data_IF_087147299086
#
_entry.id   IF_087147299086
#
_cell.length_a   1.000
_cell.length_b   1.000
_cell.length_c   1.000
_cell.angle_alpha   90.00
_cell.angle_beta   90.00
_cell.angle_gamma   90.00
#
_symmetry.space_group_name_H-M   'P 1'
#
loop_
_entity.id
_entity.type
_entity.pdbx_description
1 polymer ?
#
# COMPACT_ATOMS: atom_id res chain seq x y z
N UNK A 1 5.59 34.41 -7.78
CA UNK A 1 4.82 33.16 -8.34
C UNK A 1 3.94 32.12 -7.28
N UNK A 2 2.68 31.77 -7.93
CA UNK A 2 1.80 31.09 -6.95
C UNK A 2 2.48 29.82 -6.83
N UNK A 3 2.73 29.00 -5.31
CA UNK A 3 3.35 27.76 -5.46
C UNK A 3 2.68 26.44 -6.49
N UNK A 4 3.41 25.67 -6.93
CA UNK A 4 3.05 24.92 -7.53
C UNK A 4 1.63 24.12 -6.74
N UNK A 5 0.71 23.29 -7.43
CA UNK A 5 -0.78 22.32 -6.40
C UNK A 5 0.38 20.48 -7.02
N UNK A 6 0.21 19.57 -6.15
CA UNK A 6 0.65 18.64 -6.52
C UNK A 6 -0.90 17.63 -6.95
N UNK A 7 -0.77 16.91 -8.26
CA UNK A 7 -2.08 16.09 -8.00
C UNK A 7 -1.62 15.03 -8.68
N UNK A 8 -2.44 14.14 -8.63
CA UNK A 8 -2.56 12.75 -8.54
C UNK A 8 -3.55 12.29 -10.19
N UNK A 9 -2.99 11.97 -11.31
CA UNK A 9 -3.60 12.23 -12.75
C UNK A 9 -3.90 10.46 -13.45
N UNK A 10 -3.16 9.61 -12.97
CA UNK A 10 -3.66 8.47 -13.37
C UNK A 10 -2.81 7.04 -12.11
N UNK A 11 -3.27 6.53 -12.22
CA UNK A 11 -3.27 5.00 -10.50
C UNK A 11 -3.48 4.08 -11.45
N UNK A 12 -2.35 2.98 -11.98
CA UNK A 12 -3.29 1.58 -12.51
C UNK A 12 -2.19 0.83 -11.15
N UNK A 13 -2.56 -1.01 -11.31
CA UNK A 13 -1.62 -1.59 -10.80
C UNK A 13 -2.17 -2.94 -11.23
N UNK A 14 -1.35 -4.05 -11.26
CA UNK A 14 -1.62 -5.29 -11.31
C UNK A 14 -2.43 -5.88 -10.35
N UNK A 15 -3.14 -7.32 -10.87
CA UNK A 15 -3.83 -7.88 -10.10
C UNK A 15 -2.78 -8.13 -9.30
N UNK A 16 -3.42 -8.54 -7.74
CA UNK A 16 -2.23 -9.22 -6.83
C UNK A 16 -2.62 -10.85 -6.34
N UNK A 17 -1.84 -11.29 -6.64
CA UNK A 17 -1.34 -12.66 -7.08
C UNK A 17 -1.21 -13.18 -5.30
N UNK A 18 -2.08 -14.25 -4.88
CA UNK A 18 -1.55 -14.75 -3.41
C UNK A 18 0.37 -15.20 -3.65
N UNK A 19 0.92 -15.94 -2.70
CA UNK A 19 1.84 -16.06 -2.20
C UNK A 19 1.63 -17.77 -2.69
N UNK A 20 2.88 -17.75 -3.68
CA UNK A 20 2.85 -18.96 -4.72
C UNK A 20 1.90 -19.26 -5.53
N UNK A 21 1.51 -18.23 -5.76
CA UNK A 21 0.22 -18.42 -6.29
C UNK A 21 0.49 -17.78 -8.05
N UNK A 22 -0.16 -16.80 -8.84
CA UNK A 22 -0.82 -16.86 -10.13
C UNK A 22 0.80 -15.63 -10.51
N UNK A 23 1.50 -15.12 -9.97
CA UNK A 23 2.46 -14.21 -9.98
C UNK A 23 3.62 -14.66 -9.26
N UNK A 24 3.47 -15.48 -8.68
CA UNK A 24 5.31 -16.36 -8.35
C UNK A 24 6.25 -16.64 -9.42
N UNK A 25 6.03 -16.63 -10.17
CA UNK A 25 6.74 -16.84 -11.50
C UNK A 25 7.48 -15.89 -11.97
N UNK A 26 6.67 -14.19 -11.69
CA UNK A 26 7.10 -13.13 -12.08
C UNK A 26 8.21 -12.48 -11.44
N UNK A 27 8.94 -11.95 -11.97
CA UNK A 27 10.08 -11.46 -10.94
C UNK A 27 9.69 -9.88 -10.83
N UNK A 28 9.58 -9.18 -9.78
CA UNK A 28 9.23 -8.02 -9.25
C UNK A 28 10.00 -6.72 -10.19
N UNK A 29 11.16 -7.05 -10.40
CA UNK A 29 11.92 -5.86 -11.61
C UNK A 29 10.81 -5.81 -12.94
N UNK A 30 10.32 -7.15 -13.52
CA UNK A 30 9.48 -6.96 -14.50
C UNK A 30 8.07 -6.35 -14.23
N UNK A 31 7.52 -7.07 -13.23
CA UNK A 31 6.37 -6.66 -12.14
C UNK A 31 6.40 -5.06 -12.69
N UNK A 32 7.43 -4.39 -12.19
CA UNK A 32 7.60 -2.79 -12.18
C UNK A 32 7.74 -2.17 -13.18
N UNK A 33 8.50 -2.82 -14.39
CA UNK A 33 8.65 -2.63 -15.57
C UNK A 33 7.56 -2.38 -16.24
N UNK A 34 6.37 -3.45 -16.21
CA UNK A 34 5.40 -3.65 -16.79
C UNK A 34 3.81 -2.76 -16.41
N UNK A 35 4.08 -2.37 -14.81
CA UNK A 35 2.83 -1.02 -14.59
C UNK A 35 3.63 0.35 -14.98
N UNK A 36 4.68 0.46 -14.98
CA UNK A 36 5.29 1.81 -15.51
C UNK A 36 5.49 1.83 -17.22
N UNK A 37 5.26 0.67 -18.21
CA UNK A 37 4.88 0.73 -18.83
C UNK A 37 3.90 1.50 -19.64
N UNK A 38 2.85 0.25 -19.23
CA UNK A 38 0.84 0.49 -18.93
C UNK A 38 1.26 1.46 -18.48
N UNK A 39 1.63 2.56 -17.37
CA UNK A 39 0.88 3.50 -17.55
C UNK A 39 1.11 4.76 -18.02
N UNK A 40 3.00 4.79 -18.55
CA UNK A 40 3.27 5.68 -19.63
C UNK A 40 2.16 5.05 -21.12
N UNK A 41 2.06 4.29 -21.66
CA UNK A 41 1.13 4.11 -22.59
C UNK A 41 -0.47 4.08 -22.80
N UNK A 42 -0.61 4.68 -21.45
CA UNK A 42 -2.46 5.11 -21.59
C UNK A 42 -2.40 6.87 -21.55
N UNK A 43 -0.85 7.59 -21.88
CA UNK A 43 -0.79 8.95 -21.81
C UNK A 43 0.11 8.99 -23.27
N UNK A 44 -0.20 8.64 -25.04
CA UNK A 44 0.19 8.15 -26.27
C UNK A 44 0.78 9.75 -26.33
N UNK A 45 0.15 11.20 -25.88
CA UNK A 45 0.93 12.50 -26.38
C UNK A 45 2.47 12.33 -25.36
N UNK A 46 2.48 11.62 -24.32
CA UNK A 46 4.11 11.84 -23.68
C UNK A 46 4.91 11.80 -24.10
N UNK A 47 6.28 12.57 -24.23
CA UNK A 47 7.39 12.55 -24.52
C UNK A 47 7.77 11.92 -23.27
N UNK A 48 8.42 10.74 -23.28
CA UNK A 48 8.63 10.24 -21.72
C UNK A 48 9.52 10.54 -21.41
N UNK A 49 10.37 11.58 -22.06
CA UNK A 49 11.67 12.38 -21.69
C UNK A 49 11.42 13.80 -20.97
N UNK A 50 10.23 14.11 -20.73
CA UNK A 50 9.14 14.77 -20.39
C UNK A 50 9.30 14.49 -18.40
N UNK A 51 9.04 13.07 -18.12
CA UNK A 51 8.99 12.48 -16.86
C UNK A 51 10.56 12.97 -16.07
N UNK A 52 10.42 13.67 -15.33
CA UNK A 52 11.65 14.57 -14.63
C UNK A 52 11.94 13.43 -13.35
N UNK A 53 11.32 12.64 -12.55
CA UNK A 53 11.77 11.57 -12.07
C UNK A 53 10.77 9.97 -11.75
N UNK A 54 11.34 8.77 -11.67
CA UNK A 54 10.51 7.77 -11.29
C UNK A 54 10.60 7.27 -9.74
N UNK A 55 10.22 7.37 -8.48
CA UNK A 55 10.18 6.99 -7.49
C UNK A 55 9.11 5.54 -7.08
N UNK A 56 9.65 4.65 -6.63
CA UNK A 56 8.72 3.58 -6.50
C UNK A 56 9.21 3.31 -4.83
N UNK A 57 8.32 2.33 -4.15
CA UNK A 57 8.07 1.57 -3.24
C UNK A 57 8.59 0.31 -3.07
N UNK A 58 9.41 0.09 -2.06
CA UNK A 58 9.72 -1.63 -2.24
C UNK A 58 10.44 -2.14 -0.68
N UNK A 59 9.56 -2.76 -0.18
CA UNK A 59 9.93 -3.14 1.64
C UNK A 59 11.27 -4.00 1.90
N UNK A 60 11.23 -4.88 0.80
CA UNK A 60 12.53 -6.08 0.97
C UNK A 60 13.40 -5.62 -0.45
N UNK A 61 14.50 -5.38 -0.41
CA UNK A 61 15.29 -4.83 -1.66
C UNK A 61 16.34 -5.88 -1.95
N UNK A 62 16.05 -7.41 -0.95
CA UNK A 62 17.39 -7.85 -1.29
C UNK A 62 17.53 -8.96 -2.42
N UNK A 63 16.24 -9.37 -3.20
CA UNK A 63 16.31 -9.98 -4.24
C UNK A 63 16.63 -9.29 -5.83
N UNK A 64 15.49 -9.92 -6.38
CA UNK A 64 15.73 -9.41 -7.92
C UNK A 64 14.91 -7.60 -7.90
N UNK A 65 15.03 -7.54 -7.01
CA UNK A 65 14.09 -6.07 -7.21
C UNK A 65 15.46 -5.40 -6.37
N UNK A 66 16.86 -5.59 -6.12
CA UNK A 66 18.16 -5.19 -5.34
C UNK A 66 18.48 -3.47 -6.19
N UNK A 67 19.18 -2.88 -5.74
CA UNK A 67 19.88 -2.22 -6.17
C UNK A 67 19.16 -1.20 -6.88
N UNK A 68 18.13 -0.69 -6.85
CA UNK A 68 17.03 0.57 -7.01
C UNK A 68 16.19 0.13 -8.01
N UNK A 69 15.33 -0.64 -7.42
CA UNK A 69 13.76 -1.73 -8.68
C UNK A 69 13.44 -0.11 -9.54
N UNK A 70 13.45 1.11 -8.76
CA UNK A 70 13.10 2.53 -9.86
C UNK A 70 13.41 2.66 -11.05
N UNK A 71 14.94 2.41 -10.41
CA UNK A 71 15.55 2.61 -11.79
C UNK A 71 15.72 1.13 -12.76
N UNK A 72 15.71 -0.23 -12.56
CA UNK A 72 15.51 -1.02 -12.79
C UNK A 72 14.25 -1.13 -13.95
N UNK A 73 13.31 -0.92 -13.18
CA UNK A 73 11.82 -1.01 -14.05
C UNK A 73 11.72 0.28 -15.21
N UNK A 74 12.25 1.35 -15.04
CA UNK A 74 12.41 2.62 -15.69
C UNK A 74 13.28 2.24 -16.97
N UNK A 75 14.58 1.18 -17.13
CA UNK A 75 14.84 0.78 -17.81
C UNK A 75 14.50 -0.29 -18.70
N UNK A 76 14.11 -1.09 -17.76
CA UNK A 76 13.25 -2.36 -18.33
C UNK A 76 11.80 -2.20 -19.38
N UNK A 77 11.20 -0.71 -18.57
CA UNK A 77 10.11 -0.50 -19.82
C UNK A 77 10.47 0.01 -20.79
N UNK A 78 11.62 0.51 -21.03
CA UNK A 78 12.44 0.89 -22.21
C UNK A 78 12.18 2.42 -22.12
N UNK A 79 11.77 2.70 -20.87
CA UNK A 79 12.17 4.83 -20.78
C UNK A 79 13.44 5.32 -20.99
N UNK A 80 13.88 6.40 -21.56
CA UNK A 80 15.22 7.43 -21.31
C UNK A 80 15.74 6.80 -20.71
N UNK A 81 16.92 6.68 -20.76
CA UNK A 81 18.38 6.23 -19.49
C UNK A 81 18.42 7.62 -19.01
N UNK A 82 18.18 8.58 -19.41
CA UNK A 82 18.22 10.13 -18.15
C UNK A 82 17.19 10.61 -17.43
N UNK A 83 16.38 9.39 -17.10
CA UNK A 83 15.54 9.55 -16.52
C UNK A 83 15.55 8.78 -15.03
N UNK A 84 15.79 10.21 -13.75
CA UNK A 84 16.37 9.51 -12.76
C UNK A 84 15.53 8.31 -11.98
N UNK A 85 15.99 7.49 -11.62
CA UNK A 85 15.11 6.78 -10.41
C UNK A 85 15.57 6.52 -9.09
N UNK A 86 14.62 6.79 -8.07
CA UNK A 86 14.76 6.49 -6.63
C UNK A 86 13.83 5.48 -5.96
N UNK A 87 14.36 4.42 -5.38
CA UNK A 87 13.90 3.59 -4.49
C UNK A 87 13.51 3.61 -3.43
N UNK A 88 12.74 4.11 -2.94
CA UNK A 88 11.78 3.95 -0.93
C UNK A 88 11.57 3.23 -0.69
N UNK A 89 12.06 3.10 1.04
CA UNK A 89 11.47 2.10 1.67
C UNK A 89 11.10 2.33 3.05
N UNK A 90 9.88 2.32 3.02
CA UNK A 90 9.22 2.74 4.93
C UNK A 90 8.11 1.39 5.03
N UNK A 91 8.37 0.43 4.40
CA UNK A 91 8.19 -1.10 4.81
C UNK A 91 6.68 -1.06 4.16
N UNK A 92 5.70 -1.26 4.83
CA UNK A 92 4.25 -1.14 4.46
C UNK A 92 3.76 -0.25 3.43
N UNK A 93 4.36 1.20 3.71
CA UNK A 93 4.03 2.20 3.30
C UNK A 93 4.91 2.66 2.04
N UNK A 94 5.32 2.60 1.65
CA UNK A 94 6.76 2.40 0.54
C UNK A 94 6.32 3.16 -0.64
N UNK A 95 5.20 2.87 -1.00
CA UNK A 95 4.53 3.53 -2.09
C UNK A 95 3.91 5.00 -2.21
N UNK A 96 3.22 4.66 -0.72
CA UNK A 96 2.15 6.13 -0.72
C UNK A 96 3.29 7.23 -0.11
N UNK A 97 4.63 6.42 0.45
CA UNK A 97 5.51 7.60 0.92
C UNK A 97 6.08 8.37 -0.60
N UNK A 98 6.25 7.14 -1.85
CA UNK A 98 6.77 7.47 -2.25
C UNK A 98 6.06 8.58 -3.23
N UNK A 99 5.00 8.46 -3.19
CA UNK A 99 3.87 9.96 -3.84
C UNK A 99 3.66 10.87 -3.04
N UNK A 100 3.98 10.84 -1.40
CA UNK A 100 4.49 11.88 -0.65
C UNK A 100 5.30 12.61 -0.94
N UNK A 101 6.72 12.08 -1.45
CA UNK A 101 7.67 12.32 -1.56
C UNK A 101 7.98 12.97 -2.70
N UNK A 102 7.20 12.24 -3.98
CA UNK A 102 6.98 13.38 -5.44
C UNK A 102 5.95 14.58 -5.70
N UNK A 103 4.85 14.69 -4.33
CA UNK A 103 4.26 15.38 -4.38
C UNK A 103 4.70 16.66 -3.48
N UNK A 104 5.93 16.21 -2.92
CA UNK A 104 6.60 17.90 -2.16
C UNK A 104 7.68 18.08 -3.19
N UNK A 105 7.85 17.37 -4.23
CA UNK A 105 9.14 17.55 -5.36
C UNK A 105 8.28 18.93 -6.43
N UNK A 106 6.52 18.31 -6.49
CA UNK A 106 6.00 19.11 -7.26
C UNK A 106 6.16 20.60 -6.28
N UNK A 107 5.58 20.83 -5.26
CA UNK A 107 5.22 21.97 -4.24
C UNK A 107 6.47 22.84 -3.94
N UNK A 108 7.33 22.05 -4.01
CA UNK A 108 8.80 23.12 -4.30
C UNK A 108 9.21 23.39 -5.76
N UNK A 109 8.80 22.74 -6.80
CA UNK A 109 9.18 23.25 -7.91
C UNK A 109 10.44 22.58 -8.55
N UNK A 110 10.66 21.48 -8.22
CA UNK A 110 11.63 20.29 -8.69
C UNK A 110 11.45 19.13 -9.56
N UNK A 111 10.18 19.26 -9.68
CA UNK A 111 9.41 18.55 -10.83
C UNK A 111 8.20 18.78 -11.10
N UNK A 112 7.48 19.03 -12.68
CA UNK A 112 6.44 18.80 -12.99
C UNK A 112 5.94 17.94 -13.37
N UNK A 113 6.48 16.88 -13.29
CA UNK A 113 6.01 15.11 -13.64
C UNK A 113 6.74 13.92 -13.00
N UNK A 114 6.73 13.23 -12.36
CA UNK A 114 7.13 12.22 -11.24
C UNK A 114 5.94 11.03 -11.50
N UNK A 115 6.68 9.74 -12.05
CA UNK A 115 6.17 8.88 -11.60
C UNK A 115 6.30 8.09 -10.48
N UNK A 116 5.07 7.59 -9.93
CA UNK A 116 5.27 7.12 -8.72
C UNK A 116 4.82 5.57 -8.50
N UNK A 117 5.24 5.15 -7.44
CA UNK A 117 4.83 3.22 -7.49
C UNK A 117 5.17 2.30 -6.52
N UNK A 118 5.07 1.56 -6.58
CA UNK A 118 6.01 0.34 -5.97
C UNK A 118 5.36 -0.74 -6.49
N UNK A 119 6.03 -1.60 -6.08
CA UNK A 119 6.52 -3.58 -6.49
C UNK A 119 6.54 -4.13 -5.14
N UNK A 120 6.05 -5.44 -4.80
CA UNK A 120 6.63 -6.64 -3.97
C UNK A 120 6.33 -7.91 -4.73
N UNK A 121 7.61 -8.53 -4.20
CA UNK A 121 6.91 -10.27 -4.90
C UNK A 121 7.64 -11.08 -3.47
N UNK A 122 6.70 -10.96 -2.53
CA UNK A 122 7.04 -11.76 -1.36
C UNK A 122 7.18 -13.20 -1.62
N UNK A 123 6.56 -13.94 -2.50
CA UNK A 123 7.23 -15.17 -3.17
C UNK A 123 8.29 -15.47 -3.51
N UNK A 124 8.84 -14.24 -4.15
CA UNK A 124 10.38 -14.44 -4.63
C UNK A 124 11.33 -13.60 -3.84
N UNK A 125 11.05 -13.18 -2.69
CA UNK A 125 12.02 -12.72 -1.69
C UNK A 125 12.96 -13.80 -1.54
N UNK A 126 14.35 -13.73 -1.48
CA UNK A 126 15.17 -14.45 -1.04
C UNK A 126 15.50 -14.99 0.80
N UNK A 127 16.72 -15.55 0.62
CA UNK A 127 17.54 -15.96 2.07
C UNK A 127 18.52 -15.26 2.07
N UNK A 128 18.62 -14.29 3.13
CA UNK A 128 20.18 -13.86 3.40
C UNK A 128 20.83 -14.58 4.35
N UNK A 129 22.19 -14.45 4.18
CA UNK A 129 23.44 -15.27 5.11
C UNK A 129 24.33 -14.09 5.35
N UNK A 130 23.96 -13.84 7.01
CA UNK A 130 25.22 -13.25 7.54
C UNK A 130 26.86 -13.58 7.32
N UNK A 131 27.23 -13.10 6.46
CA UNK A 131 28.96 -12.74 6.47
C UNK A 131 29.13 -13.49 7.57
N UNK A 132 30.44 -14.35 7.13
CA UNK A 132 31.21 -14.93 8.56
C UNK A 132 32.36 -13.96 9.62
N UNK A 133 32.69 -13.57 10.28
CA UNK A 133 33.58 -13.06 11.28
C UNK A 133 34.81 -13.76 11.57
N UNK A 134 35.01 -15.02 10.50
CA UNK A 134 36.33 -15.83 10.66
C UNK A 134 36.47 -16.57 9.73
N UNK A 135 37.69 -16.72 8.84
CA UNK A 135 37.76 -17.66 7.70
C UNK A 135 36.59 -19.04 7.60
N UNK A 136 37.02 -19.79 8.51
CA UNK A 136 36.70 -20.94 9.45
C UNK A 136 36.34 -21.25 10.22
N UNK A 137 34.44 -20.72 10.52
CA UNK A 137 33.76 -20.55 10.96
C UNK A 137 33.30 -22.14 12.03
N UNK A 138 33.57 -22.60 13.03
CA UNK A 138 33.51 -23.70 13.78
C UNK A 138 31.57 -23.70 14.08
N UNK A 139 30.89 -23.19 13.50
CA UNK A 139 29.52 -23.61 14.14
C UNK A 139 28.52 -23.17 12.61
N UNK A 140 27.11 -23.84 12.92
CA UNK A 140 26.10 -23.55 11.73
C UNK A 140 25.67 -21.86 11.40
N UNK A 141 25.35 -21.84 9.99
CA UNK A 141 24.91 -20.48 9.76
C UNK A 141 23.59 -20.77 9.66
N UNK A 142 23.31 -19.98 9.91
CA UNK A 142 20.90 -19.55 9.42
C UNK A 142 20.83 -19.14 8.64
N UNK A 143 20.63 -19.25 7.33
CA UNK A 143 19.65 -18.52 6.23
C UNK A 143 18.25 -17.80 6.85
N UNK A 144 18.35 -17.12 6.66
CA UNK A 144 17.15 -15.77 6.94
C UNK A 144 16.00 -15.22 6.21
N UNK A 145 14.86 -15.85 6.25
CA UNK A 145 13.93 -15.47 5.13
C UNK A 145 13.52 -14.55 5.10
N UNK A 146 13.39 -13.47 3.97
CA UNK A 146 13.47 -11.52 3.47
C UNK A 146 12.03 -11.51 3.25
N UNK A 147 10.85 -12.98 3.14
CA UNK A 147 9.39 -12.24 3.12
C UNK A 147 8.77 -11.98 3.51
N UNK A 148 8.91 -11.75 4.86
CA UNK A 148 8.08 -11.03 5.97
C UNK A 148 8.93 -10.95 7.34
N UNK A 149 8.83 -9.94 8.07
CA UNK A 149 8.72 -10.29 9.77
C UNK A 149 10.31 -9.78 10.52
N UNK A 150 10.93 -9.78 11.47
CA UNK A 150 12.16 -9.72 12.20
C UNK A 150 13.19 -10.59 11.51
N UNK A 151 14.07 -9.92 11.44
CA UNK A 151 15.62 -10.94 11.06
C UNK A 151 16.89 -9.71 11.06
N UNK A 152 17.90 -10.62 11.11
CA UNK A 152 19.25 -10.12 11.74
C UNK A 152 19.23 -9.22 13.04
N UNK A 153 18.11 -9.42 13.79
CA UNK A 153 17.70 -8.42 15.00
C UNK A 153 19.03 -8.01 15.73
N UNK A 154 19.02 -6.45 15.78
CA UNK A 154 20.09 -5.97 16.76
C UNK A 154 20.30 -6.36 18.08
N UNK A 155 20.91 -6.80 18.76
CA UNK A 155 20.69 -7.03 20.16
C UNK A 155 20.36 -6.00 21.29
N UNK A 156 20.71 -4.75 20.84
CA UNK A 156 19.89 -3.39 21.53
C UNK A 156 18.43 -3.44 21.45
N UNK A 157 17.83 -3.98 20.49
CA UNK A 157 16.24 -3.59 20.64
C UNK A 157 15.53 -4.27 21.75
N UNK A 158 15.04 -3.34 22.51
CA UNK A 158 13.88 -4.27 23.56
C UNK A 158 12.85 -5.56 22.87
N UNK A 159 12.60 -6.67 23.41
CA UNK A 159 11.94 -7.73 23.46
C UNK A 159 10.78 -7.44 22.78
N UNK A 160 9.70 -6.46 23.45
CA UNK A 160 9.30 -6.21 22.84
C UNK A 160 8.37 -5.43 21.24
N UNK A 161 9.81 -4.95 21.13
CA UNK A 161 9.68 -4.18 20.03
C UNK A 161 9.87 -4.83 18.30
N UNK A 162 10.26 -6.25 19.25
CA UNK A 162 10.15 -7.10 18.06
C UNK A 162 9.47 -8.57 17.67
N UNK A 163 8.66 -8.40 18.58
CA UNK A 163 7.65 -9.38 18.29
C UNK A 163 6.96 -9.63 16.53
N UNK A 164 6.66 -10.55 16.47
CA UNK A 164 5.77 -10.16 15.19
C UNK A 164 4.78 -9.63 14.80
N UNK A 165 4.54 -9.11 13.52
CA UNK A 165 3.39 -8.83 12.79
C UNK A 165 1.93 -8.92 14.35
N UNK A 166 1.73 -10.33 13.91
CA UNK A 166 0.80 -11.06 14.15
C UNK A 166 0.28 -10.75 15.76
N UNK A 167 1.68 -10.90 16.29
CA UNK A 167 1.58 -11.13 18.12
C UNK A 167 1.22 -9.52 18.43
N UNK A 168 1.79 -8.80 17.51
CA UNK A 168 1.50 -6.95 18.00
C UNK A 168 0.10 -6.89 17.72
N UNK A 169 -0.43 -7.38 16.65
CA UNK A 169 -1.83 -7.58 16.50
C UNK A 169 -2.77 -7.68 17.70
N UNK A 170 -2.46 -9.20 18.22
CA UNK A 170 -3.30 -9.42 19.31
C UNK A 170 -3.17 -8.46 20.80
N UNK A 171 -1.74 -7.96 21.07
CA UNK A 171 -1.44 -7.50 21.83
C UNK A 171 -2.80 -5.92 21.87
N UNK A 172 -2.32 -5.42 20.12
CA UNK A 172 -3.72 -4.47 19.85
C UNK A 172 -4.98 -4.74 20.13
N UNK A 173 -5.34 -5.87 19.69
CA UNK A 173 -6.73 -6.31 19.57
C UNK A 173 -7.30 -6.08 21.42
N UNK A 174 -6.19 -6.79 22.17
CA UNK A 174 -6.81 -6.66 23.92
C UNK A 174 -6.72 -5.37 24.19
N UNK A 175 -5.84 -4.40 24.03
CA UNK A 175 -5.75 -2.93 24.28
C UNK A 175 -7.21 -2.14 23.44
N UNK A 176 -7.48 -2.48 22.93
CA UNK A 176 -8.27 -2.14 22.04
C UNK A 176 -10.08 -2.42 22.02
N UNK A 177 -10.13 -3.95 22.56
CA UNK A 177 -11.01 -4.66 23.04
C UNK A 177 -11.65 -5.06 21.73
N UNK A 178 -10.84 -5.09 20.79
CA UNK A 178 -11.54 -5.72 19.24
C UNK A 178 -11.92 -7.28 19.13
N UNK A 179 -12.89 -7.83 19.59
CA UNK A 179 -13.39 -9.15 19.56
C UNK A 179 -13.51 -9.95 18.41
N UNK A 180 -13.33 -11.17 18.30
CA UNK A 180 -12.68 -11.84 17.23
C UNK A 180 -13.90 -12.10 16.27
N UNK A 181 -15.17 -11.79 16.78
CA UNK A 181 -16.42 -11.77 16.20
C UNK A 181 -16.50 -10.41 14.70
N UNK A 182 -16.12 -9.19 15.83
CA UNK A 182 -15.60 -8.26 15.11
C UNK A 182 -14.70 -8.41 13.74
N UNK A 183 -13.44 -9.00 14.34
CA UNK A 183 -12.43 -9.03 12.81
C UNK A 183 -13.29 -9.79 12.08
N UNK A 184 -13.97 -10.90 12.25
CA UNK A 184 -14.34 -11.88 11.15
C UNK A 184 -15.58 -11.19 10.62
N UNK A 185 -16.60 -10.84 11.21
CA UNK A 185 -17.40 -9.79 10.43
C UNK A 185 -16.68 -8.47 9.75
N UNK A 186 -15.66 -8.01 9.61
CA UNK A 186 -14.97 -6.82 8.95
C UNK A 186 -13.97 -7.49 7.94
N UNK A 187 -13.73 -8.75 8.27
CA UNK A 187 -13.14 -9.72 6.98
C UNK A 187 -14.03 -10.03 6.04
N UNK A 188 -15.20 -10.86 6.47
CA UNK A 188 -16.64 -11.16 5.48
C UNK A 188 -16.82 -9.97 5.02
N UNK A 189 -17.07 -8.85 5.19
CA UNK A 189 -17.67 -7.43 4.40
C UNK A 189 -16.31 -7.05 3.45
N UNK A 190 -14.99 -7.60 4.17
CA UNK A 190 -14.25 -6.55 3.09
C UNK A 190 -14.20 -7.69 1.80
N UNK A 191 -14.53 -9.15 2.34
CA UNK A 191 -14.57 -9.75 0.62
C UNK A 191 -15.42 -9.58 0.00
N UNK A 192 -16.83 -9.55 0.66
CA UNK A 192 -18.06 -9.01 -0.21
C UNK A 192 -18.28 -7.85 -0.76
N UNK A 193 -17.57 -6.89 -0.57
CA UNK A 193 -17.69 -5.13 -1.29
C UNK A 193 -16.25 -5.54 -2.26
N UNK A 194 -15.33 -6.02 -2.07
CA UNK A 194 -14.22 -6.02 -3.35
C UNK A 194 -14.79 -7.48 -4.23
N UNK A 195 -15.85 -8.31 -3.95
CA UNK A 195 -16.55 -8.91 -5.10
C UNK A 195 -17.28 -7.98 -5.61
N UNK A 196 -18.15 -7.01 -5.35
CA UNK A 196 -18.99 -6.72 -5.46
C UNK A 196 -18.13 -5.43 -6.57
N UNK A 197 -17.62 -5.18 -6.22
CA UNK A 197 -16.97 -3.91 -6.64
C UNK A 197 -16.14 -4.57 -7.83
N UNK A 198 -15.75 -5.40 -8.16
CA UNK A 198 -15.15 -6.11 -9.65
C UNK A 198 -16.42 -6.98 -10.52
N UNK A 199 -17.30 -7.29 -9.66
CA UNK A 199 -18.43 -7.13 -10.76
C UNK A 199 -19.51 -5.94 -11.20
N UNK A 200 -19.25 -4.54 -11.02
CA UNK A 200 -19.37 -3.93 -10.95
C UNK A 200 -18.79 -2.99 -11.94
N UNK A 201 -17.52 -3.52 -12.26
CA UNK A 201 -16.71 -3.16 -13.26
C UNK A 201 -16.01 -1.89 -12.46
N UNK A 202 -15.52 -1.68 -11.53
CA UNK A 202 -15.28 -0.78 -10.91
C UNK A 202 -13.36 -0.83 -10.77
N UNK A 203 -12.96 -1.58 -11.01
CA UNK A 203 -11.29 -2.41 -11.28
C UNK A 203 -11.25 -1.90 -13.23
N UNK A 204 -11.89 -2.06 -13.84
CA UNK A 204 -11.78 -2.43 -15.42
C UNK A 204 -10.59 -1.29 -15.92
N UNK A 205 -10.67 0.19 -15.16
CA UNK A 205 -9.87 0.57 -15.71
C UNK A 205 -8.61 0.77 -15.18
N UNK A 206 -8.52 0.32 -14.47
CA UNK A 206 -6.95 0.54 -13.15
C UNK A 206 -6.13 -0.57 -12.67
N UNK A 207 -6.82 -1.85 -13.45
CA UNK A 207 -5.95 -3.33 -13.08
C UNK A 207 -5.77 -3.93 -14.77
N UNK A 208 -4.41 -3.28 -14.85
CA UNK A 208 -3.74 -4.32 -15.90
C UNK A 208 -3.08 -5.39 -15.64
N UNK A 209 -3.32 -6.58 -16.69
CA UNK A 209 -3.64 -7.86 -16.19
C UNK A 209 -2.04 -8.05 -16.74
N UNK A 210 -1.21 -9.09 -16.19
CA UNK A 210 0.18 -8.95 -16.20
C UNK A 210 0.53 -10.36 -17.51
N UNK A 211 1.45 -10.23 -18.68
CA UNK A 211 1.95 -10.77 -19.48
C UNK A 211 2.20 -12.24 -19.17
N UNK A 212 1.32 -13.33 -19.32
CA UNK A 212 1.62 -14.85 -18.94
C UNK A 212 1.69 -15.15 -17.60
N UNK A 213 1.05 -14.46 -16.68
CA UNK A 213 0.44 -14.61 -15.72
C UNK A 213 -1.26 -15.30 -15.67
N UNK A 214 -1.92 -15.43 -16.70
CA UNK A 214 -3.51 -15.83 -16.84
C UNK A 214 -4.07 -15.19 -15.45
N UNK A 215 -4.24 -14.25 -14.58
CA UNK A 215 -4.22 -13.50 -13.60
C UNK A 215 -5.09 -12.19 -14.18
N UNK A 216 -6.64 -12.23 -14.38
CA UNK A 216 -7.39 -11.04 -14.78
C UNK A 216 -7.85 -10.32 -13.49
N UNK A 217 -7.99 -10.97 -12.65
CA UNK A 217 -8.56 -10.27 -11.31
C UNK A 217 -7.74 -10.62 -10.26
N UNK A 218 -8.29 -10.35 -8.79
CA UNK A 218 -7.22 -10.33 -7.72
C UNK A 218 -7.29 -11.89 -6.99
N UNK A 219 -6.24 -12.50 -6.91
CA UNK A 219 -6.13 -13.76 -6.11
C UNK A 219 -7.03 -14.54 -5.27
N UNK A 220 -7.20 -13.06 -4.52
CA UNK A 220 -7.39 -13.28 -2.74
C UNK A 220 -8.38 -13.12 -2.66
N UNK A 221 -9.83 -12.96 -3.67
CA UNK A 221 -11.33 -12.68 -3.36
C UNK A 221 -11.66 -14.13 -2.99
N UNK A 222 -12.61 -14.28 -1.73
CA UNK A 222 -13.21 -15.27 -1.66
C UNK A 222 -15.42 -14.67 -1.33
N UNK A 223 -15.99 -14.30 -2.19
CA UNK A 223 -17.39 -13.77 -2.41
C UNK A 223 -18.15 -14.51 -1.39
N UNK A 224 -18.06 -15.70 -0.80
CA UNK A 224 -18.48 -16.74 -0.64
C UNK A 224 -18.55 -17.04 1.44
N UNK A 225 -17.64 -16.05 1.97
CA UNK A 225 -16.85 -15.63 2.94
C UNK A 225 -18.45 -15.14 3.76
N UNK A 226 -18.07 -15.60 4.88
CA UNK A 226 -19.56 -15.47 6.14
C UNK A 226 -18.42 -15.12 7.57
N UNK A 227 -19.06 -14.65 8.33
CA UNK A 227 -18.81 -14.84 9.86
C UNK A 227 -18.64 -15.94 10.25
N UNK A 228 -19.33 -16.61 10.07
CA UNK A 228 -19.52 -17.89 10.07
C UNK A 228 -18.59 -18.79 10.19
N UNK A 229 -18.49 -19.47 9.09
CA UNK A 229 -17.43 -19.60 8.15
C UNK A 229 -15.76 -19.37 8.79
N UNK A 230 -15.86 -17.77 8.73
CA UNK A 230 -14.24 -17.88 9.51
C UNK A 230 -14.23 -17.98 11.03
N UNK A 231 -15.46 -17.81 11.72
CA UNK A 231 -14.93 -17.98 13.14
C UNK A 231 -14.24 -19.50 13.20
N UNK A 232 -15.09 -20.42 12.41
CA UNK A 232 -14.36 -21.73 12.29
C UNK A 232 -12.72 -22.11 12.24
N UNK A 233 -12.14 -20.86 11.71
CA UNK A 233 -10.74 -20.52 11.41
C UNK A 233 -9.42 -21.15 12.59
N UNK A 234 -8.41 -21.44 12.47
CA UNK A 234 -7.46 -21.58 13.91
C UNK A 234 -7.05 -19.88 13.78
N UNK A 235 -6.45 -19.80 15.41
CA UNK A 235 -5.51 -18.74 15.08
C UNK A 235 -4.43 -18.71 14.37
N UNK A 236 -3.70 -18.00 13.97
CA UNK A 236 -2.31 -18.03 13.69
C UNK A 236 -0.72 -17.69 14.33
N UNK A 237 -1.09 -17.02 15.51
CA UNK A 237 -0.45 -16.37 16.00
C UNK A 237 -0.39 -16.76 17.78
N UNK A 238 -1.34 -16.99 18.29
CA UNK A 238 -1.22 -17.19 19.76
C UNK A 238 -2.43 -18.24 19.62
N UNK A 239 -1.60 -19.81 20.03
CA UNK A 239 -2.27 -21.22 20.59
C UNK A 239 -4.09 -20.82 21.57
N UNK A 240 -3.70 -19.81 22.57
CA UNK A 240 -4.75 -19.79 23.58
C UNK A 240 -4.94 -17.91 23.63
N UNK A 241 -5.80 -17.80 23.57
CA UNK A 241 -6.70 -16.38 23.71
C UNK A 241 -6.31 -15.22 22.24
N UNK A 242 -5.79 -16.13 21.45
CA UNK A 242 -5.57 -15.18 19.85
C UNK A 242 -6.90 -15.11 19.29
N UNK A 243 -6.92 -13.95 18.91
CA UNK A 243 -8.28 -13.89 17.60
C UNK A 243 -7.50 -13.51 16.27
N UNK A 244 -6.53 -13.53 15.87
CA UNK A 244 -6.28 -13.23 14.82
C UNK A 244 -6.06 -14.47 14.29
N UNK A 245 -6.60 -14.33 12.63
CA UNK A 245 -6.31 -15.67 11.55
C UNK A 245 -6.10 -15.40 10.65
N UNK A 246 -5.59 -16.17 9.60
CA UNK A 246 -5.55 -16.43 8.24
C UNK A 246 -7.18 -15.66 7.30
N UNK A 247 -7.99 -15.60 7.92
CA UNK A 247 -9.09 -14.76 7.28
C UNK A 247 -9.47 -13.56 7.69
N UNK A 248 -8.84 -13.18 8.75
CA UNK A 248 -9.35 -12.06 9.31
C UNK A 248 -7.95 -10.94 9.25
N UNK A 249 -7.04 -11.95 8.71
CA UNK A 249 -5.31 -10.62 8.28
C UNK A 249 -5.16 -11.06 6.77
N UNK A 250 -4.50 -9.72 6.10
CA UNK A 250 -4.26 -9.59 4.80
C UNK A 250 -3.41 -10.99 4.60
N UNK A 251 -3.21 -11.40 3.11
CA UNK A 251 -2.42 -12.66 2.95
C UNK A 251 -1.07 -11.78 2.13
N UNK A 252 -0.26 -12.77 1.81
CA UNK A 252 1.33 -12.31 1.75
C UNK A 252 1.08 -12.63 0.28
N UNK A 253 1.55 -11.19 -0.76
CA UNK A 253 0.92 -11.14 -2.15
C UNK A 253 2.07 -10.56 -2.97
N UNK A 254 2.08 -10.79 -4.10
CA UNK A 254 2.62 -10.63 -5.18
C UNK A 254 1.89 -9.49 -6.26
N UNK A 255 2.48 -8.41 -6.42
CA UNK A 255 2.22 -7.10 -6.90
C UNK A 255 2.52 -5.72 -7.26
N UNK A 256 2.66 -5.15 -8.53
CA UNK A 256 2.74 -3.59 -8.30
C UNK A 256 1.65 -2.73 -8.92
N UNK A 257 2.20 -1.31 -8.45
CA UNK A 257 1.35 -0.81 -8.94
C UNK A 257 1.66 1.16 -9.02
N UNK A 258 1.56 1.83 -9.96
CA UNK A 258 1.62 3.04 -10.61
C UNK A 258 0.93 3.84 -10.59
N UNK A 259 1.53 5.62 -10.32
CA UNK A 259 0.66 6.63 -10.87
C UNK A 259 1.67 7.69 -11.20
N UNK A 260 0.72 8.91 -11.77
CA UNK A 260 1.40 9.97 -12.12
C UNK A 260 1.06 11.00 -11.18
N UNK A 261 2.08 11.86 -10.41
CA UNK A 261 2.08 12.90 -9.73
C UNK A 261 2.77 13.62 -10.64
N UNK A 262 1.96 14.89 -10.63
CA UNK A 262 2.39 16.32 -11.59
C UNK A 262 1.96 17.51 -10.35
N UNK A 263 2.22 18.56 -11.35
CA UNK A 263 2.26 19.99 -11.24
C UNK A 263 1.08 20.48 -12.29
N UNK A 264 0.31 21.51 -12.32
CA UNK A 264 -0.60 21.79 -13.39
C UNK A 264 -0.59 21.91 -14.74
N UNK A 265 0.73 21.91 -14.97
CA UNK A 265 1.84 21.41 -16.28
C UNK A 265 1.61 20.21 -16.75
N UNK A 266 1.57 19.10 -15.95
CA UNK A 266 1.10 17.95 -16.46
C UNK A 266 0.09 17.56 -17.30
N UNK A 267 -1.25 18.68 -16.81
CA UNK A 267 -2.09 18.24 -18.04
C UNK A 267 -1.63 17.80 -18.91
N UNK A 268 -0.67 18.99 -19.95
CA UNK A 268 -1.06 19.12 -21.07
C UNK A 268 0.08 17.95 -21.36
N UNK A 269 1.40 17.85 -20.48
CA UNK A 269 1.95 16.63 -20.84
C UNK A 269 1.63 15.63 -21.26
N UNK A 270 0.41 15.01 -19.87
CA UNK A 270 -0.46 13.51 -20.06
C UNK A 270 -1.47 13.26 -21.17
N UNK A 271 -2.48 14.69 -21.27
CA UNK A 271 -3.55 14.64 -22.49
C UNK A 271 -4.46 14.50 -21.31
N UNK A 272 -4.83 14.64 -19.90
CA UNK A 272 -5.52 14.56 -19.48
C UNK A 272 -5.90 15.05 -17.75
N UNK A 273 -6.87 15.52 -17.25
CA UNK A 273 -7.32 16.23 -16.30
C UNK A 273 -6.78 15.83 -15.08
N UNK A 274 -6.35 16.30 -13.84
CA UNK A 274 -6.20 15.85 -12.63
C UNK A 274 -7.09 14.63 -11.88
N UNK A 275 -7.00 13.75 -11.59
CA UNK A 275 -8.14 12.52 -10.36
C UNK A 275 -8.26 13.13 -9.76
N UNK A 276 -7.07 13.53 -8.97
CA UNK A 276 -7.59 13.87 -7.51
C UNK A 276 -6.08 15.41 -7.01
N UNK A 277 -6.60 16.49 -6.21
CA UNK A 277 -6.05 17.51 -6.10
C UNK A 277 -4.52 16.61 -4.49
N UNK A 278 -3.73 16.39 -4.41
CA UNK A 278 -3.27 15.73 -3.09
C UNK A 278 -2.96 17.39 -1.87
N UNK A 279 -3.72 17.74 -1.05
CA UNK A 279 -4.44 18.42 -0.68
C UNK A 279 -3.14 18.69 0.99
N UNK A 280 -3.04 17.62 1.65
CA UNK A 280 -1.66 17.22 3.20
C UNK A 280 -1.34 16.31 2.82
N UNK A 281 -1.14 15.93 3.99
CA UNK A 281 0.17 14.68 4.37
C UNK A 281 0.37 14.42 5.73
N UNK A 282 -0.08 13.13 6.50
CA UNK A 282 0.21 12.75 7.53
C UNK A 282 1.72 11.82 7.75
N UNK A 283 2.31 11.84 9.02
CA UNK A 283 3.54 10.74 9.06
C UNK A 283 3.52 10.88 10.75
N UNK A 284 3.08 9.76 11.38
CA UNK A 284 3.14 9.49 12.36
C UNK A 284 4.01 8.50 13.20
N UNK A 285 4.94 8.26 14.25
CA UNK A 285 5.50 7.04 14.57
C UNK A 285 4.98 7.06 15.75
N UNK A 286 4.71 5.32 16.95
CA UNK A 286 4.47 5.12 18.26
C UNK A 286 4.99 3.67 18.73
N UNK A 287 5.08 3.27 19.12
CA UNK A 287 5.28 2.01 20.12
C UNK A 287 5.59 0.61 18.53
N UNK A 288 6.73 0.58 18.57
CA UNK A 288 6.73 -0.72 17.19
C UNK A 288 5.72 -1.78 17.37
N UNK A 289 5.21 -1.97 18.44
CA UNK A 289 4.17 -3.34 18.60
C UNK A 289 2.89 -2.82 18.60
N UNK A 290 2.67 -1.64 18.58
CA UNK A 290 1.60 -0.42 18.08
C UNK A 290 1.59 0.12 17.02
N UNK A 291 2.09 -0.52 15.88
CA UNK A 291 1.91 -0.27 14.51
C UNK A 291 0.86 -0.28 13.96
N UNK A 292 -0.42 -0.39 14.06
CA UNK A 292 -1.76 -1.17 13.53
C UNK A 292 -2.21 0.23 13.65
N UNK A 293 -1.96 1.24 14.81
CA UNK A 293 -2.95 2.31 15.76
C UNK A 293 -2.36 3.67 14.94
N UNK A 294 -0.62 3.54 14.62
CA UNK A 294 -0.06 5.04 14.09
C UNK A 294 -0.98 5.32 13.08
N UNK A 295 -1.51 4.93 12.11
CA UNK A 295 -2.36 5.98 11.04
C UNK A 295 -3.46 6.76 11.93
N UNK A 296 -3.91 6.55 13.04
CA UNK A 296 -4.77 7.45 13.82
C UNK A 296 -4.21 8.64 14.07
N UNK A 297 -3.29 8.61 14.53
CA UNK A 297 -2.16 10.01 14.65
C UNK A 297 -1.80 10.85 13.37
N UNK A 298 -1.33 9.73 12.55
CA UNK A 298 -0.95 10.13 11.04
C UNK A 298 -2.71 11.15 10.24
N UNK A 299 -3.45 10.24 10.11
CA UNK A 299 -4.88 10.88 9.56
C UNK A 299 -5.12 12.03 10.18
N UNK A 300 -4.95 12.37 11.34
CA UNK A 300 -5.52 13.77 12.33
C UNK A 300 -4.03 14.53 12.22
N UNK A 301 -3.15 14.66 11.88
CA UNK A 301 -2.14 15.31 11.30
C UNK A 301 -2.29 16.05 10.03
N UNK A 302 -2.80 14.77 9.06
CA UNK A 302 -3.59 15.22 7.75
C UNK A 302 -4.46 15.87 7.50
N UNK A 303 -5.56 16.10 8.44
CA UNK A 303 -6.51 16.82 8.15
C UNK A 303 -6.05 17.91 9.26
N UNK A 304 -5.73 17.83 9.91
CA UNK A 304 -5.24 19.30 10.37
C UNK A 304 -4.21 20.32 10.04
N UNK A 305 -3.87 20.08 8.65
CA UNK A 305 -2.57 20.36 7.83
C UNK A 305 -3.56 20.87 6.44
N UNK A 306 -4.84 20.09 6.07
CA UNK A 306 -5.58 20.57 5.39
C UNK A 306 -6.39 21.56 6.07
N UNK A 307 -6.82 21.86 6.91
CA UNK A 307 -7.56 22.58 7.60
C UNK A 307 -9.31 21.70 7.90
N UNK A 308 -9.40 20.39 7.17
CA UNK A 308 -10.33 19.50 7.62
C UNK A 308 -11.02 19.03 8.76
N UNK A 309 -12.06 18.17 8.92
CA UNK A 309 -12.29 17.57 10.07
C UNK A 309 -12.91 16.19 9.69
N UNK A 310 -13.21 15.10 10.02
CA UNK A 310 -13.19 13.99 9.97
C UNK A 310 -15.01 14.32 9.45
N UNK A 311 -15.69 14.95 9.85
CA UNK A 311 -17.34 15.46 9.13
C UNK A 311 -17.16 15.75 7.53
N UNK A 312 -15.58 16.45 7.24
CA UNK A 312 -15.55 16.60 5.51
C UNK A 312 -15.45 15.27 4.67
N UNK A 313 -15.33 14.25 5.00
CA UNK A 313 -14.41 13.17 4.52
C UNK A 313 -15.55 12.25 3.50
N UNK A 314 -15.27 12.64 2.61
CA UNK A 314 -16.41 11.63 1.86
C UNK A 314 -16.30 9.91 1.32
N UNK A 315 -14.84 9.65 1.69
CA UNK A 315 -14.31 8.73 1.34
C UNK A 315 -12.91 8.07 2.07
N UNK A 316 -12.92 7.02 2.74
CA UNK A 316 -11.93 6.77 3.33
C UNK A 316 -10.81 5.26 3.00
N UNK A 317 -9.96 5.30 2.70
CA UNK A 317 -9.48 4.05 1.92
C UNK A 317 -8.16 3.58 3.18
N UNK A 318 -8.55 2.64 4.10
CA UNK A 318 -7.48 2.15 5.03
C UNK A 318 -7.00 0.81 4.71
N UNK A 319 -5.58 0.71 4.67
CA UNK A 319 -4.88 0.03 4.22
C UNK A 319 -5.50 -1.28 5.79
N UNK A 320 -6.36 -2.77 5.00
CA UNK A 320 -6.76 -3.67 6.02
C UNK A 320 -5.64 -4.51 6.45
N UNK A 321 -4.31 -4.18 6.89
CA UNK A 321 -3.14 -5.23 7.36
C UNK A 321 -3.54 -6.58 8.14
N UNK A 322 -4.52 -6.02 9.19
CA UNK A 322 -5.18 -6.72 10.38
C UNK A 322 -6.50 -6.45 10.49
N UNK A 323 -7.79 -6.95 10.36
CA UNK A 323 -9.19 -6.67 10.83
C UNK A 323 -8.85 -5.89 11.94
N UNK A 324 -8.28 -6.68 13.29
CA UNK A 324 -8.35 -5.95 14.21
C UNK A 324 -7.55 -4.54 14.53
N UNK A 325 -6.39 -4.35 13.26
CA UNK A 325 -5.95 -3.24 13.44
C UNK A 325 -6.99 -1.47 12.94
N UNK A 326 -7.72 -2.56 11.78
CA UNK A 326 -8.51 -1.47 10.90
C UNK A 326 -9.80 -1.32 12.22
N UNK A 327 -10.07 -2.06 12.55
CA UNK A 327 -11.44 -2.04 13.53
C UNK A 327 -10.93 -0.67 14.68
N UNK A 328 -9.54 -1.20 15.07
CA UNK A 328 -8.97 0.03 16.21
C UNK A 328 -8.90 1.33 15.66
N UNK A 329 -8.01 1.76 14.42
CA UNK A 329 -8.76 2.80 14.15
C UNK A 329 -9.38 3.62 13.95
N UNK A 330 -10.63 2.32 13.33
CA UNK A 330 -12.10 2.82 12.86
C UNK A 330 -12.91 3.21 14.19
N UNK A 331 -12.64 3.04 15.33
CA UNK A 331 -12.91 2.86 16.26
C UNK A 331 -12.67 4.50 17.13
N UNK A 332 -11.31 4.79 16.70
CA UNK A 332 -10.87 5.89 17.42
C UNK A 332 -11.59 7.28 15.99
N UNK A 333 -11.72 7.10 14.89
CA UNK A 333 -12.31 7.98 14.03
C UNK A 333 -13.21 8.35 14.40
N UNK A 334 -14.51 7.13 14.32
CA UNK A 334 -15.49 7.04 14.85
C UNK A 334 -16.10 8.27 16.03
N UNK A 335 -15.64 7.81 16.67
CA UNK A 335 -15.69 9.00 18.16
C UNK A 335 -14.96 10.23 17.64
N UNK A 336 -14.30 10.79 17.13
CA UNK A 336 -14.38 11.97 16.15
C UNK A 336 -15.07 12.16 15.15
N UNK A 337 -15.81 11.72 14.66
CA UNK A 337 -16.64 12.12 13.68
C UNK A 337 -16.61 11.63 12.39
N UNK A 338 -15.96 10.76 12.10
CA UNK A 338 -16.54 9.72 11.05
C UNK A 338 -17.33 9.07 10.99
N UNK A 339 -18.06 9.36 9.79
CA UNK A 339 -18.51 8.07 9.04
C UNK A 339 -18.04 6.74 8.51
N UNK A 340 -18.08 5.71 9.83
CA UNK A 340 -17.36 4.64 9.20
C UNK A 340 -18.00 4.05 7.92
N UNK A 341 -19.56 4.47 7.52
CA UNK A 341 -20.01 3.86 6.01
C UNK A 341 -19.39 4.32 4.84
N UNK A 342 -18.14 5.41 5.16
CA UNK A 342 -17.72 5.87 3.33
C UNK A 342 -16.12 4.79 3.75
N UNK A 343 -16.02 4.13 4.62
CA UNK A 343 -14.35 3.31 4.93
C UNK A 343 -14.44 1.97 3.54
N UNK A 344 -13.79 1.76 2.65
CA UNK A 344 -13.44 0.94 1.92
C UNK A 344 -14.49 -0.13 1.20
N UNK A 345 -15.17 1.18 0.55
CA UNK A 345 -16.39 0.79 -0.33
C UNK A 345 -15.97 -0.49 -1.49
N UNK A 346 -14.94 -0.25 -1.54
CA UNK A 346 -14.35 -1.01 -3.01
C UNK A 346 -13.71 -2.02 -2.15
N UNK A 347 -13.66 -2.87 -1.41
CA UNK A 347 -13.13 -3.75 -0.07
C UNK A 347 -11.68 -3.41 -0.05
N UNK A 348 -10.60 -3.97 0.73
CA UNK A 348 -9.30 -3.94 1.03
C UNK A 348 -8.70 -4.92 1.16
N UNK A 349 -7.65 -4.73 1.75
CA UNK A 349 -6.59 -5.96 2.04
C UNK A 349 -6.72 -6.73 2.40
N UNK A 350 -7.34 -7.25 3.20
CA UNK A 350 -8.09 -8.59 3.48
C UNK A 350 -8.42 -9.33 2.42
N UNK A 351 -8.54 -9.14 1.66
CA UNK A 351 -9.12 -9.63 0.84
C UNK A 351 -8.83 -9.48 -1.38
N UNK A 352 -8.19 -8.11 -0.99
CA UNK A 352 -7.49 -7.70 -2.35
C UNK A 352 -5.91 -8.46 -2.39
N UNK A 353 -5.41 -8.02 -0.82
CA UNK A 353 -3.81 -8.62 -0.98
C UNK A 353 -2.78 -7.53 -0.51
N UNK A 354 -1.81 -7.46 0.14
CA UNK A 354 -1.41 -6.50 0.64
C UNK A 354 0.25 -6.60 0.41
N UNK A 355 0.58 -6.63 -0.74
CA UNK A 355 2.21 -6.41 -1.38
C UNK A 355 2.45 -5.49 -0.87
N UNK A 356 3.35 -5.76 -0.15
CA UNK A 356 3.66 -4.56 1.43
C UNK A 356 4.52 -2.90 0.29
N UNK A 357 5.26 -3.16 -0.54
CA UNK A 357 5.85 -1.97 -1.13
C UNK A 357 4.75 -1.08 -2.35
N UNK A 358 3.66 -2.05 -3.20
CA UNK A 358 2.82 -1.90 -3.76
C UNK A 358 1.34 -1.09 -3.46
N UNK A 359 1.21 -1.16 -1.77
CA UNK A 359 0.16 -1.24 -1.02
C UNK A 359 -0.32 0.26 -0.86
N UNK A 360 0.83 1.27 -1.13
CA UNK A 360 0.09 2.46 -0.64
C UNK A 360 0.04 3.21 -2.08
N UNK A 361 0.21 2.62 -2.99
CA UNK A 361 -0.40 3.68 -4.28
C UNK A 361 -1.47 2.85 -4.75
N UNK A 362 -1.98 1.97 -4.07
CA UNK A 362 -3.19 1.18 -4.84
C UNK A 362 -4.47 1.50 -3.37
N UNK A 363 -3.88 1.79 -2.46
CA UNK A 363 -5.01 3.12 -1.25
C UNK A 363 -5.23 4.17 -2.32
N UNK A 364 -4.36 5.26 -2.44
CA UNK A 364 -4.09 6.48 -2.76
C UNK A 364 -5.05 6.46 -4.46
N UNK A 365 -5.15 5.39 -5.21
CA UNK A 365 -5.56 5.30 -5.96
C UNK A 365 -6.80 4.98 -5.88
N UNK A 366 -7.09 4.26 -5.47
CA UNK A 366 -8.41 3.67 -5.29
C UNK A 366 -9.43 5.23 -4.38
N UNK A 367 -9.26 5.69 -3.56
CA UNK A 367 -9.77 6.80 -2.43
C UNK A 367 -9.92 7.70 -3.79
N UNK A 368 -9.05 8.13 -4.80
CA UNK A 368 -9.05 9.20 -5.94
C UNK A 368 -10.42 8.72 -6.49
N UNK A 369 -10.28 7.53 -7.40
CA UNK A 369 -11.47 7.02 -7.97
C UNK A 369 -12.97 6.73 -7.54
N UNK A 370 -12.67 6.79 -6.23
CA UNK A 370 -14.43 6.75 -5.29
C UNK A 370 -15.14 7.88 -5.07
N UNK A 371 -14.37 8.93 -4.76
CA UNK A 371 -14.13 10.49 -5.18
C UNK A 371 -15.25 10.86 -6.05
N UNK A 372 -14.11 10.36 -7.59
CA UNK A 372 -14.39 10.92 -8.80
C UNK A 372 -16.10 9.74 -8.98
N UNK A 373 -16.13 8.78 -8.72
CA UNK A 373 -17.26 7.79 -9.01
C UNK A 373 -18.34 8.47 -8.28
N UNK A 374 -17.95 8.67 -6.69
CA UNK A 374 -19.39 9.20 -6.18
C UNK A 374 -19.86 10.35 -5.84
N UNK A 375 -18.99 11.57 -6.54
CA UNK A 375 -19.17 12.99 -6.59
C UNK A 375 -18.44 13.63 -5.24
N UNK A 376 -18.13 12.86 -4.66
CA UNK A 376 -17.55 13.48 -3.49
C UNK A 376 -16.40 14.32 -3.28
N UNK A 377 -15.87 15.09 -2.88
CA UNK A 377 -14.96 16.28 -2.21
C UNK A 377 -13.68 15.76 -1.96
N UNK A 378 -13.59 15.32 -0.82
CA UNK A 378 -12.66 15.05 0.19
C UNK A 378 -12.94 13.46 0.46
N UNK A 379 -11.03 13.10 0.85
CA UNK A 379 -10.99 11.72 1.00
C UNK A 379 -9.69 11.37 1.62
N UNK A 380 -9.12 10.48 2.38
CA UNK A 380 -8.30 9.83 3.04
C UNK A 380 -7.65 8.48 2.71
N UNK A 381 -6.76 8.50 2.36
CA UNK A 381 -5.85 7.44 1.80
C UNK A 381 -4.94 7.44 3.34
N UNK A 382 -4.78 6.21 3.67
CA UNK A 382 -4.24 5.29 5.02
C UNK A 382 -3.79 4.03 5.50
N UNK A 383 -2.34 4.13 6.16
CA UNK A 383 -1.85 2.87 5.88
C UNK A 383 -0.65 3.11 7.08
N UNK A 384 -1.42 1.45 7.73
CA UNK A 384 0.02 0.94 8.79
C UNK A 384 0.86 0.37 8.35
N UNK A 385 2.21 0.72 9.15
CA UNK A 385 3.69 0.10 8.70
C UNK A 385 4.42 -0.28 9.65
N UNK A 386 4.74 -1.45 9.69
CA UNK A 386 5.83 -2.60 10.88
C UNK A 386 6.58 -1.24 11.64
N UNK A 387 6.89 -1.79 12.62
CA UNK A 387 7.80 -0.92 13.41
C UNK A 387 7.29 0.34 13.70
N UNK A 388 6.06 0.69 14.47
CA UNK A 388 5.26 1.71 14.70
C UNK A 388 5.65 2.95 14.03
N UNK A 389 5.21 2.53 12.46
CA UNK A 389 4.88 3.75 12.09
C UNK A 389 3.52 4.04 10.89
N UNK A 390 3.09 5.40 10.62
CA UNK A 390 1.57 5.35 9.75
C UNK A 390 1.88 6.47 8.83
N UNK A 391 1.09 6.42 7.61
CA UNK A 391 0.86 7.54 7.22
C UNK A 391 -0.52 7.50 6.65
N UNK A 392 -1.11 8.51 6.10
CA UNK A 392 -2.25 9.44 5.55
C UNK A 392 -1.80 10.72 4.54
N UNK A 393 -2.43 10.44 3.75
CA UNK A 393 -2.92 11.18 2.17
C UNK A 393 -4.63 12.17 2.21
N UNK A 394 -4.96 13.21 2.73
CA UNK A 394 -5.78 13.97 1.88
C UNK A 394 -5.81 14.09 0.90
N UNK A 395 -6.85 13.67 0.00
CA UNK A 395 -7.23 14.61 -1.51
C UNK A 395 -8.49 14.95 -1.70
N UNK A 396 -8.38 16.07 -2.69
CA UNK A 396 -9.73 16.41 -3.20
C UNK A 396 -9.97 15.89 -4.14
N UNK A 397 -10.93 15.93 -4.78
CA UNK A 397 -11.82 15.58 -6.22
C UNK A 397 -11.93 17.14 -6.48
N UNK A 398 -11.49 17.42 -8.11
CA UNK A 398 -11.00 18.83 -8.26
C UNK A 398 -12.53 19.14 -9.12
N UNK A 399 -13.31 17.95 -9.32
CA UNK A 399 -14.50 17.92 -10.13
C UNK A 399 -15.54 18.11 -8.90
N UNK A 400 -15.89 18.17 -7.57
CA UNK A 400 -16.32 18.08 -6.68
C UNK A 400 -17.10 20.00 -6.58
#
# INVERSE_FOLDING_TARGET
MTRPTAFLYDSIRTPFGRFGGALAGVRPDDLAAHVVRALVDRSPGLDPKRIDAVTFGNANGAGEENRNVARMATLLAGLPVSIPGSTVNRLCGSSLDAAMVASRQVLVGDADLVLVGGVESMSRAPWVLPKTSKPYPAHNLTAENTALGWRLVNPRMPGEWTVSLGEATEQLAERHGVSRERQDAFAAESHRLTAAAWDEGRYADHVVSVPGADLTRDEGIRPDSTPATLAGLRTAFRAEGGTVTAGNASPLNDGASAGFVGSERAADLLGRDPLARIVSRGEAGNEPQLFGYAPVAAAEQALRRAGLTWGDIDAVELNEAFAAQSLACLDAWERDGLDVGVVNRWGGAIAIGHPLGASGMRVLGTVARRLAATGGRYGLAAICIGVGQGLAVVVENPGA
#
